data_IF_632355637229
#
_entry.id   IF_632355637229
#
_cell.length_a   1.000
_cell.length_b   1.000
_cell.length_c   1.000
_cell.angle_alpha   90.00
_cell.angle_beta   90.00
_cell.angle_gamma   90.00
#
_symmetry.space_group_name_H-M   'P 1'
#
loop_
_entity.id
_entity.type
_entity.pdbx_description
1 polymer ?
#
# COMPACT_ATOMS: atom_id res chain seq x y z
N UNK A 1 5.64 -9.81 -19.79
CA UNK A 1 4.08 -8.74 -20.41
C UNK A 1 4.00 -7.63 -18.88
N UNK A 2 4.12 -5.95 -19.10
CA UNK A 2 3.87 -5.30 -18.51
C UNK A 2 2.94 -5.19 -17.74
N UNK A 3 2.81 -5.45 -16.14
CA UNK A 3 1.13 -5.85 -15.20
C UNK A 3 1.14 -4.25 -15.41
N UNK A 4 -0.54 -3.96 -15.92
CA UNK A 4 -1.23 -3.00 -15.59
C UNK A 4 -2.03 -3.00 -14.28
N UNK A 5 -1.36 -1.99 -13.57
CA UNK A 5 -2.00 -2.37 -12.23
C UNK A 5 -2.91 -1.63 -12.12
N UNK A 6 -3.70 -0.23 -13.20
CA UNK A 6 -4.63 0.33 -13.57
C UNK A 6 -6.19 -1.04 -13.76
N UNK A 7 -5.66 -1.60 -14.53
CA UNK A 7 -6.78 -2.39 -15.25
C UNK A 7 -6.94 -3.66 -14.09
N UNK A 8 -5.53 -4.33 -13.45
CA UNK A 8 -6.49 -5.52 -12.77
C UNK A 8 -7.00 -4.99 -11.54
N UNK A 9 -6.63 -4.04 -10.91
CA UNK A 9 -7.31 -3.47 -9.89
C UNK A 9 -8.33 -2.57 -9.74
N UNK A 10 -8.61 -1.96 -11.26
CA UNK A 10 -9.96 -1.50 -11.44
C UNK A 10 -11.05 -2.36 -10.97
N UNK A 11 -10.81 -4.04 -11.57
CA UNK A 11 -12.00 -4.44 -11.23
C UNK A 11 -11.85 -5.71 -9.96
N UNK A 12 -11.47 -5.12 -9.09
CA UNK A 12 -10.95 -5.62 -7.61
C UNK A 12 -12.30 -5.50 -7.06
N UNK A 13 -13.04 -6.05 -5.89
CA UNK A 13 -13.88 -5.66 -5.36
C UNK A 13 -13.42 -5.21 -3.94
N UNK A 14 -12.62 -3.25 -4.18
CA UNK A 14 -12.23 -2.95 -3.04
C UNK A 14 -13.43 -1.71 -2.84
N UNK A 15 -13.17 -1.69 -1.41
CA UNK A 15 -14.42 -1.02 -1.02
C UNK A 15 -14.24 0.41 -1.13
N UNK A 16 -15.27 1.16 -0.94
CA UNK A 16 -15.30 2.46 -1.80
C UNK A 16 -13.95 3.62 -0.74
N UNK A 17 -13.62 3.06 0.07
CA UNK A 17 -12.59 4.04 1.04
C UNK A 17 -11.20 3.95 1.19
N UNK A 18 -10.65 2.59 0.56
CA UNK A 18 -10.02 1.73 -0.15
C UNK A 18 -9.50 2.32 -1.28
N UNK A 19 -10.35 2.45 -2.62
CA UNK A 19 -10.46 2.60 -3.90
C UNK A 19 -9.64 3.75 -4.21
N UNK A 20 -10.08 5.17 -3.27
CA UNK A 20 -8.85 6.16 -3.35
C UNK A 20 -7.39 6.00 -3.17
N UNK A 21 -7.44 5.63 -2.52
CA UNK A 21 -5.97 5.02 -2.07
C UNK A 21 -5.34 4.04 -3.04
N UNK A 22 -5.51 3.20 -3.31
CA UNK A 22 -5.62 2.17 -4.71
C UNK A 22 -5.23 3.06 -5.84
N UNK A 23 -6.42 3.55 -6.38
CA UNK A 23 -6.13 4.45 -7.80
C UNK A 23 -5.56 5.17 -7.61
N UNK A 24 -4.90 6.23 -6.38
CA UNK A 24 -3.83 7.35 -6.20
C UNK A 24 -2.53 6.48 -6.37
N UNK A 25 -2.24 5.51 -5.69
CA UNK A 25 -1.44 4.44 -6.05
C UNK A 25 -0.68 4.29 -7.24
N UNK A 26 -1.70 3.16 -8.17
CA UNK A 26 -1.65 2.99 -9.58
C UNK A 26 -1.30 4.39 -10.43
N UNK A 27 -1.87 5.43 -10.49
CA UNK A 27 -1.66 7.00 -11.17
C UNK A 27 -0.19 7.00 -11.05
N UNK A 28 0.10 7.15 -10.15
CA UNK A 28 1.88 7.00 -9.84
C UNK A 28 2.83 6.18 -10.02
N UNK A 29 2.11 4.92 -10.72
CA UNK A 29 3.29 3.93 -10.94
C UNK A 29 3.99 4.26 -12.00
N UNK A 30 5.40 3.50 -11.85
CA UNK A 30 5.77 2.66 -10.73
C UNK A 30 6.85 3.80 -10.00
N UNK A 31 6.72 4.73 -9.44
CA UNK A 31 6.65 6.05 -8.43
C UNK A 31 6.35 5.92 -7.12
N UNK A 32 7.00 6.47 -6.45
CA UNK A 32 6.72 6.49 -4.53
C UNK A 32 5.55 7.82 -5.03
N UNK A 33 4.64 7.87 -3.80
CA UNK A 33 4.46 9.37 -3.15
C UNK A 33 4.13 8.97 -1.55
N UNK A 34 4.67 9.94 -1.03
CA UNK A 34 4.59 10.79 0.70
C UNK A 34 3.06 10.33 1.30
N UNK A 35 3.45 10.22 2.44
CA UNK A 35 1.96 9.74 3.21
C UNK A 35 0.97 11.36 2.95
N UNK A 36 2.12 12.49 2.90
CA UNK A 36 0.67 13.68 3.04
C UNK A 36 0.60 14.41 1.82
N UNK A 37 1.43 14.09 0.89
CA UNK A 37 0.27 13.79 -0.37
C UNK A 37 -0.23 12.34 -1.14
N UNK A 38 -0.64 11.39 -0.20
CA UNK A 38 -1.05 11.04 -0.63
C UNK A 38 -2.45 10.99 0.03
N UNK A 39 -2.69 11.57 1.33
CA UNK A 39 -3.68 11.92 1.84
C UNK A 39 -4.33 13.10 1.35
N UNK A 40 -3.31 13.91 0.61
CA UNK A 40 -3.78 15.36 -0.14
C UNK A 40 -4.81 14.44 -1.54
N UNK A 41 -3.99 13.58 -1.66
CA UNK A 41 -4.95 12.95 -3.39
C UNK A 41 -5.94 12.08 -3.15
N UNK A 42 -6.03 11.28 -1.84
CA UNK A 42 -7.38 10.86 -1.27
C UNK A 42 -8.60 11.68 -1.08
N UNK A 43 -8.12 13.00 -0.34
CA UNK A 43 -9.35 13.48 0.08
C UNK A 43 -9.57 14.97 -0.72
N UNK A 44 -8.99 15.12 -1.54
CA UNK A 44 -9.06 16.02 -2.76
C UNK A 44 -10.05 16.40 -3.02
N UNK A 45 -11.26 15.26 -3.20
CA UNK A 45 -12.77 15.47 -3.56
C UNK A 45 -13.46 15.16 -2.37
N UNK A 46 -13.06 15.11 -1.52
CA UNK A 46 -13.60 15.06 -0.07
C UNK A 46 -14.07 16.69 0.29
N UNK A 47 -15.29 17.16 0.27
CA UNK A 47 -15.76 18.20 0.27
C UNK A 47 -15.70 18.47 1.65
N UNK A 48 -15.41 17.79 2.81
CA UNK A 48 -14.81 18.19 4.46
C UNK A 48 -13.51 18.23 4.78
N UNK A 49 -12.81 17.78 3.42
CA UNK A 49 -11.73 17.69 3.51
C UNK A 49 -10.53 16.71 4.44
N UNK A 50 -11.57 15.39 4.50
CA UNK A 50 -11.32 14.55 5.07
C UNK A 50 -11.14 14.32 6.86
N UNK A 51 -11.10 12.89 7.33
CA UNK A 51 -10.95 13.34 8.84
C UNK A 51 -9.60 13.65 9.47
N UNK A 52 -10.33 14.30 10.78
CA UNK A 52 -9.08 14.34 12.29
C UNK A 52 -7.96 12.92 11.61
N UNK A 53 -7.34 13.69 11.73
CA UNK A 53 -5.76 12.52 11.56
C UNK A 53 -6.04 11.46 10.47
N UNK A 54 -6.05 12.28 9.54
CA UNK A 54 -6.21 11.67 8.00
C UNK A 54 -5.02 10.89 7.71
N UNK A 55 -4.03 10.99 7.87
CA UNK A 55 -2.73 10.01 8.00
C UNK A 55 -3.09 9.00 8.53
N UNK A 56 -3.28 8.73 9.87
CA UNK A 56 -3.40 7.79 10.66
C UNK A 56 -4.77 6.58 10.19
N UNK A 57 -5.47 7.09 9.73
CA UNK A 57 -6.92 7.14 8.36
C UNK A 57 -6.09 5.89 7.36
N UNK A 58 -5.45 6.79 6.79
CA UNK A 58 -5.07 6.30 5.28
C UNK A 58 -3.81 5.08 5.88
N UNK A 59 -2.91 5.34 6.49
CA UNK A 59 -1.86 4.06 7.53
C UNK A 59 -2.88 2.74 7.81
N UNK A 60 -4.02 3.23 8.22
CA UNK A 60 -4.97 1.87 9.32
C UNK A 60 -5.15 0.82 7.12
N UNK A 61 -5.75 1.78 6.74
CA UNK A 61 -5.99 1.33 5.39
C UNK A 61 -5.13 0.71 4.51
N UNK A 62 -4.28 1.15 4.29
CA UNK A 62 -2.90 0.74 3.78
C UNK A 62 -2.37 -0.64 4.05
N UNK A 63 -2.17 -0.69 5.52
CA UNK A 63 -2.28 -1.76 6.53
C UNK A 63 -2.96 -3.23 6.16
N UNK A 64 -5.03 -2.67 5.60
CA UNK A 64 -5.66 -3.46 5.02
C UNK A 64 -5.38 -4.18 3.72
N UNK A 65 -5.13 -2.82 2.94
CA UNK A 65 -4.71 -2.97 1.93
C UNK A 65 -3.21 -3.93 1.41
N UNK A 66 -2.38 -3.81 2.21
CA UNK A 66 -1.89 -5.16 2.09
C UNK A 66 -1.95 -6.44 2.53
N UNK A 67 -2.98 -6.45 2.84
CA UNK A 67 -3.51 -7.84 3.23
C UNK A 67 -4.23 -8.51 1.80
N UNK A 68 -5.13 -7.72 1.25
CA UNK A 68 -5.91 -7.73 -0.37
C UNK A 68 -5.19 -7.90 -1.31
N UNK A 69 -4.64 -7.19 -1.28
CA UNK A 69 -3.84 -6.26 -2.94
C UNK A 69 -2.86 -8.21 -2.91
N UNK A 70 -2.21 -8.90 -2.12
CA UNK A 70 -1.71 -9.97 -2.58
C UNK A 70 -2.23 -10.85 -3.50
N UNK A 71 -3.78 -11.19 -3.24
CA UNK A 71 -5.17 -11.95 -3.81
C UNK A 71 -4.96 -11.21 -5.54
N UNK A 72 -4.30 -10.68 -5.59
CA UNK A 72 -4.39 -9.76 -7.12
C UNK A 72 -2.99 -9.75 -7.50
N UNK A 73 -1.87 -10.74 -7.27
CA UNK A 73 -0.64 -10.28 -7.58
C UNK A 73 0.00 -9.03 -7.29
N UNK A 74 -1.07 -8.12 -6.54
CA UNK A 74 0.10 -6.73 -6.07
C UNK A 74 -0.40 -6.72 -4.55
N UNK A 75 0.95 -5.85 -4.22
CA UNK A 75 0.96 -5.35 -2.75
C UNK A 75 1.83 -4.01 -2.85
N UNK A 76 1.85 -3.46 -1.13
CA UNK A 76 2.46 -1.91 -1.01
C UNK A 76 3.48 -2.43 -0.29
N UNK A 77 4.88 -2.36 -0.15
CA UNK A 77 6.01 -2.72 0.43
C UNK A 77 5.88 -2.15 1.93
N UNK A 78 5.88 -2.82 3.03
CA UNK A 78 6.39 -2.23 3.78
C UNK A 78 7.94 -1.37 4.24
N UNK A 79 8.00 -0.41 4.06
CA UNK A 79 9.18 0.88 5.15
C UNK A 79 9.84 0.62 5.85
N UNK A 80 10.35 -0.37 6.26
CA UNK A 80 11.46 -0.78 7.75
C UNK A 80 11.86 0.51 7.84
N UNK A 81 11.10 1.52 8.22
CA UNK A 81 11.34 2.64 8.93
C UNK A 81 12.85 2.74 9.36
N UNK A 82 13.78 3.83 8.67
CA UNK A 82 14.78 4.20 9.55
C UNK A 82 13.99 5.57 10.39
N UNK A 83 14.06 5.85 11.87
CA UNK A 83 13.60 6.99 12.65
C UNK A 83 13.88 8.06 11.56
N UNK A 84 12.61 9.00 11.36
CA UNK A 84 12.61 10.29 10.57
C UNK A 84 12.48 10.05 9.46
N UNK A 85 12.22 9.39 8.63
CA UNK A 85 12.01 9.79 7.37
C UNK A 85 10.56 9.80 7.15
N UNK A 86 10.06 10.67 5.99
CA UNK A 86 8.67 10.54 5.69
C UNK A 86 8.26 9.24 5.06
N UNK A 87 7.05 8.83 6.07
CA UNK A 87 6.97 7.25 5.21
C UNK A 87 6.76 7.59 3.84
N UNK A 88 6.85 6.71 3.36
CA UNK A 88 6.37 6.74 1.60
C UNK A 88 5.77 5.48 0.78
N UNK A 89 5.07 6.00 0.21
CA UNK A 89 4.53 4.32 -0.44
C UNK A 89 4.44 4.01 -2.10
N UNK A 90 3.90 2.69 -2.57
CA UNK A 90 4.25 2.16 -3.81
C UNK A 90 3.93 1.14 -4.13
N UNK A 91 2.92 0.69 -5.19
CA UNK A 91 2.81 -0.20 -5.29
C UNK A 91 3.76 -1.13 -6.50
N UNK A 92 3.86 -2.05 -5.81
CA UNK A 92 4.99 -3.50 -6.45
C UNK A 92 4.02 -4.73 -6.87
N UNK A 93 4.25 -5.27 -7.90
CA UNK A 93 4.14 -6.81 -8.15
C UNK A 93 4.75 -7.47 -6.51
N UNK A 94 3.76 -8.72 -6.00
CA UNK A 94 4.21 -9.65 -5.14
C UNK A 94 5.54 -10.39 -5.26
N UNK A 95 6.04 -10.75 -6.91
CA UNK A 95 7.03 -11.03 -6.98
C UNK A 95 8.45 -10.38 -6.58
N UNK A 96 8.09 -8.75 -6.83
CA UNK A 96 9.17 -7.79 -6.26
C UNK A 96 8.67 -7.70 -4.89
N UNK A 97 8.01 -8.01 -3.92
CA UNK A 97 8.26 -7.63 -2.80
C UNK A 97 9.19 -8.34 -1.49
N UNK A 98 10.31 -8.01 -1.31
CA UNK A 98 11.71 -8.42 -1.02
C UNK A 98 10.89 -8.54 0.32
N UNK A 99 10.05 -7.73 1.24
CA UNK A 99 9.39 -8.05 2.71
C UNK A 99 8.57 -9.64 2.79
N UNK A 100 8.18 -10.30 1.77
CA UNK A 100 7.62 -11.35 1.63
C UNK A 100 8.68 -12.24 2.04
N UNK A 101 10.09 -12.35 1.24
CA UNK A 101 11.10 -12.82 1.65
C UNK A 101 11.52 -12.65 2.78
N UNK A 102 11.65 -11.49 3.51
CA UNK A 102 12.25 -11.71 4.88
C UNK A 102 11.45 -11.45 6.16
N UNK A 103 9.78 -11.91 5.63
CA UNK A 103 8.97 -12.35 6.46
C UNK A 103 8.75 -14.00 6.56
N UNK A 104 9.13 -14.50 5.35
CA UNK A 104 9.09 -15.91 5.16
C UNK A 104 10.61 -16.47 6.00
N UNK A 105 11.54 -15.86 5.87
CA UNK A 105 13.14 -15.87 6.48
C UNK A 105 12.51 -15.37 8.09
N UNK A 106 11.75 -14.54 8.23
CA UNK A 106 11.99 -14.07 10.17
C UNK A 106 10.79 -16.03 10.78
N UNK A 107 9.84 -15.81 9.75
CA UNK A 107 9.11 -17.24 10.28
C UNK A 107 9.59 -18.55 10.49
N UNK A 108 11.38 -18.79 9.28
CA UNK A 108 11.75 -19.93 9.42
C UNK A 108 12.76 -20.03 10.48
N UNK A 109 13.12 -18.72 10.60
CA UNK A 109 14.16 -18.65 11.76
C UNK A 109 13.52 -19.18 13.38
N UNK A 110 12.00 -18.62 13.28
CA UNK A 110 10.90 -18.79 14.72
C UNK A 110 10.87 -20.28 14.33
N UNK A 111 10.64 -21.05 13.89
CA UNK A 111 10.66 -22.74 13.61
C UNK A 111 11.73 -24.05 14.03
N UNK A 112 12.95 -22.86 13.52
CA UNK A 112 13.99 -23.55 13.83
C UNK A 112 14.17 -23.55 15.46
N UNK A 113 13.90 -22.73 16.24
CA UNK A 113 14.15 -21.97 17.49
C UNK A 113 13.33 -22.80 18.62
N UNK A 114 12.60 -23.69 17.97
CA UNK A 114 11.26 -24.65 19.23
C UNK A 114 11.70 -26.08 18.98
#
# INVERSE_FOLDING_TARGET
MERDPATELAAAPIPRGQKNIVDALTAIYPRRIYIDELVDNVYAFDPNGGPDGAQNVVRVQISRLRKLLPSFGWTIPQTNGQQGQRGFYRLVPVAENDNVLAAERAATNRRAAA
#
